data_IF_353517674038
#
_entry.id   IF_353517674038
#
_cell.length_a   1.000
_cell.length_b   1.000
_cell.length_c   1.000
_cell.angle_alpha   90.00
_cell.angle_beta   90.00
_cell.angle_gamma   90.00
#
_symmetry.space_group_name_H-M   'P 1'
#
loop_
_entity.id
_entity.type
_entity.pdbx_description
1 polymer ?
#
# COMPACT_ATOMS: atom_id res chain seq x y z
N UNK A 1 26.20 -1.48 -34.68
CA UNK A 1 25.82 0.11 -33.64
C UNK A 1 24.15 0.21 -34.67
N UNK A 2 23.48 0.18 -33.28
CA UNK A 2 22.61 1.01 -33.20
C UNK A 2 22.67 2.63 -32.36
N UNK A 3 22.73 3.45 -33.01
CA UNK A 3 23.08 5.03 -31.62
C UNK A 3 21.75 5.35 -31.08
N UNK A 4 22.06 4.89 -29.70
CA UNK A 4 20.61 5.72 -29.03
C UNK A 4 20.39 7.27 -29.17
N UNK A 5 19.11 7.13 -29.31
CA UNK A 5 18.57 8.78 -29.21
C UNK A 5 17.68 8.51 -28.59
N UNK A 6 17.62 8.95 -27.53
CA UNK A 6 16.22 8.89 -26.26
C UNK A 6 17.17 9.98 -24.91
N UNK A 7 16.70 10.89 -23.92
CA UNK A 7 17.19 11.65 -23.12
C UNK A 7 17.34 11.00 -21.97
N UNK A 8 18.58 10.22 -21.70
CA UNK A 8 18.50 9.41 -20.69
C UNK A 8 19.11 10.49 -19.62
N UNK A 9 19.82 11.51 -19.64
CA UNK A 9 20.37 12.31 -18.55
C UNK A 9 19.12 13.21 -17.98
N UNK A 10 17.45 13.40 -18.44
CA UNK A 10 16.75 13.68 -17.84
C UNK A 10 15.80 13.11 -16.59
N UNK A 11 15.17 11.86 -17.28
CA UNK A 11 15.02 10.96 -16.17
C UNK A 11 15.75 10.29 -15.41
N UNK A 12 17.12 10.00 -15.22
CA UNK A 12 17.84 10.04 -14.05
C UNK A 12 18.21 10.97 -13.26
N UNK A 13 18.07 12.65 -13.85
CA UNK A 13 17.56 13.51 -12.64
C UNK A 13 16.24 13.51 -12.08
N UNK A 14 15.68 13.05 -12.60
CA UNK A 14 14.16 13.33 -11.80
C UNK A 14 14.01 12.25 -10.90
N UNK A 15 14.69 10.73 -11.07
CA UNK A 15 14.36 10.14 -10.16
C UNK A 15 15.64 10.52 -9.01
N UNK A 16 16.62 10.85 -9.09
CA UNK A 16 17.46 11.40 -8.17
C UNK A 16 16.93 12.21 -7.32
N UNK A 17 15.91 13.21 -7.69
CA UNK A 17 15.56 14.21 -7.16
C UNK A 17 13.94 13.65 -6.56
N UNK A 18 13.58 12.79 -6.84
CA UNK A 18 12.40 12.21 -6.14
C UNK A 18 13.00 11.48 -5.19
N UNK A 19 13.78 10.67 -5.38
CA UNK A 19 14.25 10.25 -3.90
C UNK A 19 15.06 10.85 -3.35
N UNK A 20 15.66 11.81 -3.07
CA UNK A 20 16.39 12.96 -2.53
C UNK A 20 14.53 13.20 -1.51
N UNK A 21 14.13 13.88 -2.37
CA UNK A 21 12.77 14.52 -2.02
C UNK A 21 12.12 13.76 -0.56
N UNK A 22 11.68 12.48 -1.26
CA UNK A 22 11.11 11.29 -0.39
C UNK A 22 12.41 11.20 0.62
N UNK A 23 13.60 11.07 0.87
CA UNK A 23 14.68 10.86 2.19
C UNK A 23 14.11 12.00 2.99
N UNK A 24 14.24 13.62 2.59
CA UNK A 24 14.18 14.74 3.06
C UNK A 24 12.75 15.15 3.56
N UNK A 25 11.68 14.47 2.69
CA UNK A 25 10.57 14.41 3.66
C UNK A 25 9.60 13.91 4.92
N UNK A 26 10.39 12.69 4.52
CA UNK A 26 10.09 12.01 5.47
C UNK A 26 10.95 11.59 6.49
N UNK A 27 12.05 12.50 6.36
CA UNK A 27 13.11 12.46 7.17
C UNK A 27 13.56 11.11 7.85
N UNK A 28 14.22 10.26 6.19
CA UNK A 28 14.47 8.79 6.54
C UNK A 28 15.19 8.54 7.80
N UNK A 29 16.39 9.44 7.75
CA UNK A 29 17.89 9.67 8.78
C UNK A 29 17.20 9.17 10.18
N UNK A 30 16.14 10.30 10.18
CA UNK A 30 15.21 9.69 12.12
C UNK A 30 14.59 9.20 12.33
N UNK A 31 13.96 8.53 10.99
CA UNK A 31 13.14 7.10 11.07
C UNK A 31 14.30 5.77 11.83
N UNK A 32 15.19 5.75 10.69
CA UNK A 32 16.21 4.84 10.97
C UNK A 32 16.64 4.53 12.49
N UNK A 33 17.20 6.06 12.75
CA UNK A 33 17.71 6.20 13.79
C UNK A 33 16.77 5.35 14.93
N UNK A 34 15.56 6.08 15.02
CA UNK A 34 14.81 5.80 15.86
C UNK A 34 14.23 4.42 15.89
N UNK A 35 14.12 3.75 15.40
CA UNK A 35 14.42 2.00 14.42
C UNK A 35 15.91 1.58 15.25
N UNK A 36 16.43 2.03 15.89
CA UNK A 36 18.09 1.17 15.76
C UNK A 36 18.66 0.83 15.29
N UNK A 37 18.54 1.38 13.93
CA UNK A 37 19.05 1.62 12.77
C UNK A 37 20.77 2.07 12.70
N UNK A 38 21.45 2.28 13.55
CA UNK A 38 22.39 3.31 14.15
C UNK A 38 23.97 2.66 13.47
N UNK A 39 24.76 3.84 12.97
CA UNK A 39 26.47 3.45 12.42
C UNK A 39 26.76 2.89 13.92
N UNK A 40 27.86 2.08 13.78
CA UNK A 40 28.79 1.40 14.40
C UNK A 40 29.94 2.31 14.11
N UNK A 41 30.64 1.95 13.14
CA UNK A 41 31.98 3.00 12.38
C UNK A 41 31.51 3.69 11.26
N UNK A 42 32.76 4.43 11.01
CA UNK A 42 32.98 5.11 9.75
C UNK A 42 31.84 5.35 8.42
N UNK A 43 31.05 4.44 8.30
CA UNK A 43 29.69 5.09 7.01
C UNK A 43 28.61 5.82 7.36
N UNK A 44 27.64 6.42 7.31
CA UNK A 44 26.31 6.39 7.82
C UNK A 44 25.58 5.67 7.47
N UNK A 45 24.88 5.18 8.10
CA UNK A 45 23.55 4.08 8.15
C UNK A 45 22.42 4.90 6.89
N UNK A 46 22.04 6.01 6.73
CA UNK A 46 21.66 6.34 5.40
C UNK A 46 22.01 6.59 3.93
N UNK A 47 23.52 6.38 3.93
CA UNK A 47 24.06 5.99 2.68
C UNK A 47 24.05 4.74 2.14
N UNK A 48 24.03 3.80 2.99
CA UNK A 48 23.86 2.17 2.74
C UNK A 48 22.67 1.78 2.79
N UNK A 49 21.32 2.42 3.61
CA UNK A 49 20.21 2.82 3.07
C UNK A 49 19.83 2.98 1.66
N UNK A 50 20.58 4.37 1.53
CA UNK A 50 19.43 4.83 0.10
C UNK A 50 20.35 4.11 -0.99
N UNK A 51 22.05 2.92 -1.03
CA UNK A 51 22.29 2.77 -2.32
C UNK A 51 21.59 1.52 -2.12
N UNK A 52 21.31 0.37 -1.00
CA UNK A 52 20.39 -0.17 -0.90
C UNK A 52 18.59 -0.21 -2.25
N UNK A 53 18.11 0.92 -1.35
CA UNK A 53 17.02 1.55 -1.92
C UNK A 53 17.38 1.98 -3.65
N UNK A 54 18.06 2.70 -4.19
CA UNK A 54 18.90 2.89 -5.39
C UNK A 54 18.79 1.88 -6.59
N UNK A 55 19.47 0.21 -6.06
CA UNK A 55 19.79 -0.57 -6.21
C UNK A 55 18.78 -1.16 -7.53
N UNK A 56 17.26 -0.74 -7.84
CA UNK A 56 16.50 -1.48 -7.91
C UNK A 56 16.69 -0.40 -9.48
N UNK A 57 16.35 0.72 -9.34
CA UNK A 57 16.10 1.77 -10.22
C UNK A 57 17.49 2.03 -11.08
N UNK A 58 18.87 1.55 -10.71
CA UNK A 58 19.94 1.49 -11.45
C UNK A 58 19.83 -0.02 -12.47
N UNK A 59 19.05 -1.18 -12.23
CA UNK A 59 19.18 -2.52 -13.04
C UNK A 59 20.40 -2.67 -12.51
N UNK A 60 21.40 -2.86 -11.50
CA UNK A 60 22.46 -3.22 -11.08
C UNK A 60 22.52 -3.63 -9.85
N UNK A 61 22.47 -4.99 -9.19
CA UNK A 61 22.90 -5.31 -7.71
C UNK A 61 24.34 -5.26 -7.47
N UNK A 62 24.57 -4.77 -6.40
CA UNK A 62 26.25 -4.83 -5.68
C UNK A 62 26.96 -5.29 -6.20
N UNK A 63 26.41 -6.73 -6.50
CA UNK A 63 27.93 -7.82 -7.05
C UNK A 63 27.94 -7.56 -8.32
N UNK A 64 27.09 -7.27 -9.16
CA UNK A 64 27.33 -6.72 -10.73
C UNK A 64 28.03 -5.71 -10.89
N UNK A 65 27.88 -4.83 -9.59
CA UNK A 65 28.44 -3.32 -9.60
C UNK A 65 30.12 -3.35 -9.20
N UNK A 66 30.22 -4.13 -8.37
CA UNK A 66 31.20 -5.07 -7.70
C UNK A 66 31.97 -6.06 -9.09
N UNK A 67 31.72 -6.64 -9.83
CA UNK A 67 32.41 -7.34 -11.12
C UNK A 67 32.32 -6.80 -12.17
N UNK A 68 31.91 -5.51 -12.35
CA UNK A 68 32.22 -4.66 -13.53
C UNK A 68 33.06 -3.09 -13.31
N UNK A 69 33.27 -3.35 -12.48
CA UNK A 69 34.34 -1.89 -11.37
C UNK A 69 33.55 -0.70 -11.48
N UNK A 70 31.88 -0.69 -11.35
CA UNK A 70 31.42 0.71 -11.56
C UNK A 70 31.06 0.76 -10.28
N UNK A 71 31.27 0.16 -9.38
CA UNK A 71 30.74 0.43 -7.36
C UNK A 71 32.20 1.40 -7.13
N UNK A 72 31.06 2.42 -7.08
CA UNK A 72 31.95 3.88 -6.85
C UNK A 72 31.73 4.33 -4.63
N UNK A 73 30.79 3.49 -4.25
CA UNK A 73 30.65 3.78 -2.69
C UNK A 73 31.79 3.96 -1.76
N UNK A 74 31.70 4.90 -0.57
CA UNK A 74 32.82 5.05 -0.12
C UNK A 74 32.44 3.90 1.30
N UNK A 75 31.95 2.70 0.98
CA UNK A 75 31.63 1.40 1.85
C UNK A 75 32.17 0.49 1.29
N UNK A 76 32.82 -0.69 1.80
CA UNK A 76 32.90 -2.33 1.72
C UNK A 76 31.59 -2.93 1.64
N UNK A 77 31.65 -3.89 1.06
CA UNK A 77 30.85 -5.15 1.47
C UNK A 77 30.62 -5.56 2.57
N UNK A 78 31.25 -5.82 2.90
CA UNK A 78 31.07 -6.22 4.63
C UNK A 78 30.22 -5.26 5.37
N UNK A 79 30.44 -3.72 5.14
CA UNK A 79 29.70 -3.08 6.20
C UNK A 79 28.35 -2.99 5.24
N UNK A 80 27.96 -3.09 4.26
CA UNK A 80 26.83 -3.50 3.40
C UNK A 80 26.17 -4.72 3.98
N UNK A 81 26.60 -5.51 3.62
CA UNK A 81 26.02 -6.73 4.54
C UNK A 81 26.17 -7.07 6.61
N UNK A 82 26.80 -6.48 7.27
CA UNK A 82 26.59 -6.16 8.84
C UNK A 82 25.72 -5.07 9.27
N UNK A 83 25.52 -4.61 8.01
CA UNK A 83 24.16 -3.26 8.43
C UNK A 83 22.32 -4.08 7.92
N UNK A 84 22.60 -4.85 6.82
CA UNK A 84 21.87 -5.29 6.46
C UNK A 84 21.15 -6.80 7.50
N UNK A 85 22.39 -7.66 7.76
CA UNK A 85 22.11 -8.43 9.48
C UNK A 85 21.77 -8.04 10.60
N UNK A 86 21.85 -6.09 10.42
CA UNK A 86 21.48 -6.15 12.11
C UNK A 86 20.47 -6.22 12.73
N UNK A 87 20.95 -7.52 14.13
CA UNK A 87 19.94 -8.08 14.39
C UNK A 87 19.46 -6.99 15.85
N UNK A 88 19.81 -5.85 16.19
CA UNK A 88 19.62 -4.66 16.69
C UNK A 88 18.51 -3.49 15.84
N UNK A 89 18.60 -3.79 14.68
CA UNK A 89 17.31 -2.99 13.90
C UNK A 89 15.98 -3.49 13.81
N UNK A 90 15.11 -2.32 14.19
CA UNK A 90 13.53 -2.29 14.51
C UNK A 90 13.04 -2.24 12.79
N UNK A 91 13.53 -3.11 12.43
CA UNK A 91 12.76 -3.16 10.71
C UNK A 91 10.77 -3.27 10.44
N UNK A 92 10.10 -3.55 11.58
CA UNK A 92 8.82 -3.35 11.69
C UNK A 92 8.76 -2.38 11.87
N UNK A 93 8.98 -1.67 12.83
CA UNK A 93 8.46 -0.45 13.26
C UNK A 93 9.32 0.57 12.70
N UNK A 94 10.68 0.18 11.72
CA UNK A 94 10.51 1.35 11.05
C UNK A 94 9.43 1.26 9.62
N UNK A 95 8.89 0.43 9.05
CA UNK A 95 8.08 0.68 8.15
C UNK A 95 6.59 0.70 8.76
N UNK A 96 6.20 0.42 10.03
CA UNK A 96 4.93 1.18 10.53
C UNK A 96 5.32 2.40 10.26
N UNK A 97 6.33 3.61 10.59
CA UNK A 97 6.42 4.51 11.38
C UNK A 97 6.46 4.81 10.02
N UNK A 98 7.09 4.91 9.00
CA UNK A 98 7.63 5.57 7.63
C UNK A 98 6.27 5.53 6.58
N UNK A 99 5.32 4.18 6.81
CA UNK A 99 3.92 4.18 6.34
C UNK A 99 3.06 5.27 7.09
N UNK A 100 3.11 5.64 8.63
CA UNK A 100 2.61 6.66 9.20
C UNK A 100 2.54 8.34 8.37
N UNK A 101 3.60 8.23 8.25
CA UNK A 101 4.59 9.49 8.26
C UNK A 101 4.03 9.93 6.61
N UNK A 102 3.58 8.66 5.51
CA UNK A 102 3.09 8.99 4.59
C UNK A 102 1.59 8.86 4.15
N UNK A 103 1.08 8.08 5.20
CA UNK A 103 -0.61 8.06 5.21
C UNK A 103 -0.87 9.22 5.38
N UNK A 104 -0.47 10.12 6.52
CA UNK A 104 -0.38 11.56 7.68
C UNK A 104 -0.37 12.78 6.28
N UNK A 105 0.57 12.45 5.06
CA UNK A 105 0.13 13.17 3.79
C UNK A 105 -0.53 12.82 3.04
N UNK A 106 -1.02 11.93 3.33
CA UNK A 106 -2.36 11.67 2.00
C UNK A 106 -3.90 11.96 2.51
N UNK A 107 -3.61 11.31 3.68
CA UNK A 107 -5.26 11.46 4.77
C UNK A 107 -5.74 12.92 4.24
N UNK A 108 -5.49 14.23 4.75
CA UNK A 108 -5.82 15.67 4.12
C UNK A 108 -6.23 15.75 2.76
N UNK A 109 -5.82 14.97 1.63
CA UNK A 109 -5.53 15.18 0.50
C UNK A 109 -7.18 14.37 0.40
N UNK A 110 -8.11 13.60 0.86
CA UNK A 110 -9.10 12.92 0.70
C UNK A 110 -10.40 13.52 1.57
N UNK A 111 -11.16 13.31 0.96
CA UNK A 111 -12.69 13.71 1.62
C UNK A 111 -12.50 12.92 2.90
N UNK A 112 -13.83 13.91 3.53
CA UNK A 112 -13.79 13.48 5.17
C UNK A 112 -15.15 12.16 4.70
N UNK A 113 -15.65 11.91 3.84
CA UNK A 113 -16.37 10.81 3.84
C UNK A 113 -15.99 9.54 3.17
N UNK A 114 -13.87 9.64 2.54
CA UNK A 114 -13.62 8.40 2.53
C UNK A 114 -13.03 7.60 3.69
N UNK A 115 -13.95 6.29 2.90
CA UNK A 115 -13.52 5.33 4.03
C UNK A 115 -12.07 4.57 4.13
N UNK A 116 -11.41 4.53 5.15
CA UNK A 116 -9.93 4.04 5.09
C UNK A 116 -9.66 3.05 5.84
N UNK A 117 -8.85 2.05 5.07
CA UNK A 117 -8.75 0.54 5.44
C UNK A 117 -7.91 0.03 5.68
N UNK A 118 -7.69 -1.16 6.63
CA UNK A 118 -6.35 -1.70 6.73
C UNK A 118 -6.91 -2.79 5.56
N UNK A 119 -5.75 -3.14 5.64
CA UNK A 119 -5.72 -4.76 4.59
C UNK A 119 -5.08 -5.81 4.70
N UNK A 120 -5.43 -6.91 5.26
CA UNK A 120 -4.19 -8.19 5.44
C UNK A 120 -4.38 -9.04 4.43
N UNK A 121 -3.35 -9.60 4.10
CA UNK A 121 -3.04 -10.72 3.22
C UNK A 121 -1.67 -11.37 3.47
N UNK A 122 -1.60 -12.68 2.87
CA UNK A 122 -0.33 -13.12 3.29
C UNK A 122 -0.01 -13.38 1.92
N UNK A 123 1.59 -13.44 1.26
CA UNK A 123 1.95 -13.48 -0.07
C UNK A 123 3.22 -14.81 -0.44
N UNK A 124 3.40 -15.52 -1.36
CA UNK A 124 4.29 -16.58 -0.71
C UNK A 124 5.57 -15.78 -1.43
N UNK A 125 6.65 -16.13 -0.09
CA UNK A 125 8.21 -15.72 -0.27
C UNK A 125 9.04 -16.91 -0.19
N UNK A 126 9.15 -17.19 -1.80
CA UNK A 126 10.07 -19.06 -1.97
C UNK A 126 11.48 -18.41 -2.00
N UNK A 127 11.68 -19.74 -1.46
CA UNK A 127 13.36 -19.51 -1.24
C UNK A 127 13.78 -20.66 -1.69
N UNK A 128 14.84 -20.47 -2.92
CA UNK A 128 15.95 -22.21 -3.47
C UNK A 128 16.81 -22.80 -2.35
N UNK A 129 17.17 -21.30 -1.59
CA UNK A 129 18.32 -21.89 -0.60
C UNK A 129 17.95 -22.28 0.69
N UNK A 130 16.61 -22.92 0.56
CA UNK A 130 15.87 -22.34 2.19
C UNK A 130 16.26 -23.48 3.08
N UNK A 131 16.53 -24.88 2.81
CA UNK A 131 17.45 -25.57 3.80
C UNK A 131 18.47 -24.49 4.58
N UNK A 132 19.05 -23.62 4.00
CA UNK A 132 20.19 -23.22 4.48
C UNK A 132 20.36 -21.43 5.39
N UNK A 133 18.69 -21.21 4.96
CA UNK A 133 18.49 -20.08 5.30
C UNK A 133 17.51 -20.05 6.46
N UNK A 134 18.07 -19.52 7.49
CA UNK A 134 17.38 -19.32 9.19
C UNK A 134 15.90 -19.08 8.80
N UNK A 135 15.51 -20.35 9.88
CA UNK A 135 13.79 -20.08 9.79
C UNK A 135 12.98 -21.34 8.33
N UNK A 136 13.84 -21.24 7.10
CA UNK A 136 13.85 -21.70 6.33
C UNK A 136 12.49 -23.13 6.41
N UNK A 137 11.21 -22.30 5.95
CA UNK A 137 10.11 -23.48 5.89
C UNK A 137 9.45 -24.15 4.76
N UNK A 138 8.84 -25.26 5.17
CA UNK A 138 8.05 -25.73 4.16
C UNK A 138 6.26 -25.23 4.44
N UNK A 139 6.41 -24.51 3.74
CA UNK A 139 4.85 -23.25 3.91
C UNK A 139 4.31 -24.08 2.63
N UNK A 140 2.65 -23.88 2.67
CA UNK A 140 1.70 -24.53 1.99
C UNK A 140 1.36 -23.59 1.08
N UNK A 141 1.20 -23.61 -0.44
CA UNK A 141 1.13 -21.96 -1.22
C UNK A 141 -0.70 -22.98 -1.63
N UNK A 142 -1.56 -21.95 -1.49
CA UNK A 142 -3.10 -22.27 -1.91
C UNK A 142 -3.33 -22.23 -3.12
N UNK A 143 -2.26 -20.83 -3.68
CA UNK A 143 -2.44 -20.84 -5.22
C UNK A 143 -2.54 -22.13 -6.24
N UNK A 144 -1.02 -22.78 -5.64
CA UNK A 144 -1.04 -23.76 -6.20
C UNK A 144 -1.12 -25.68 -5.64
N UNK A 145 -1.73 -25.09 -4.52
CA UNK A 145 -1.98 -26.11 -4.02
C UNK A 145 -0.83 -27.44 -3.40
N UNK A 146 0.54 -26.66 -2.81
CA UNK A 146 1.36 -27.80 -2.89
C UNK A 146 2.60 -26.73 -2.05
N UNK A 147 3.31 -27.54 -1.08
CA UNK A 147 4.50 -27.08 -0.20
C UNK A 147 5.67 -26.76 -0.85
N UNK A 148 5.63 -25.39 -0.57
CA UNK A 148 6.39 -25.19 -1.51
C UNK A 148 7.85 -24.26 -0.41
N UNK A 149 9.48 -24.37 -0.93
CA UNK A 149 10.12 -23.91 0.43
C UNK A 149 10.25 -22.31 0.56
N UNK A 150 10.37 -21.92 1.71
CA UNK A 150 10.31 -20.88 1.88
C UNK A 150 9.47 -19.95 2.98
N UNK A 151 8.86 -18.78 3.10
CA UNK A 151 8.24 -17.80 3.91
C UNK A 151 6.78 -17.25 3.46
N UNK A 152 5.76 -17.11 4.42
CA UNK A 152 4.78 -16.56 3.81
C UNK A 152 5.00 -14.91 4.10
N UNK A 153 4.71 -13.95 3.43
CA UNK A 153 5.12 -12.35 3.69
C UNK A 153 3.69 -12.23 3.79
N UNK A 154 3.16 -12.16 5.36
CA UNK A 154 2.42 -11.74 5.94
C UNK A 154 2.05 -9.98 6.25
N UNK A 155 1.38 -9.57 5.30
CA UNK A 155 1.51 -7.90 5.60
C UNK A 155 0.22 -7.50 5.44
N UNK A 156 0.25 -6.83 6.41
CA UNK A 156 -1.03 -5.35 7.00
C UNK A 156 -0.42 -3.80 6.46
N UNK A 157 -1.47 -3.58 5.25
CA UNK A 157 -1.79 -2.42 4.56
C UNK A 157 -2.69 -1.41 5.02
N UNK A 158 -2.51 -0.18 4.47
CA UNK A 158 -3.55 0.69 4.89
C UNK A 158 -3.86 1.00 3.26
N UNK A 159 -5.17 1.69 3.46
CA UNK A 159 -5.76 2.33 2.18
C UNK A 159 -6.88 2.75 2.05
N UNK A 160 -6.53 4.19 1.11
CA UNK A 160 -7.80 5.02 1.25
C UNK A 160 -8.90 4.47 0.06
N UNK A 161 -8.63 3.71 -0.84
CA UNK A 161 -8.84 2.95 -2.54
C UNK A 161 -8.64 3.39 -3.03
N UNK A 162 -7.69 4.58 -3.54
CA UNK A 162 -6.63 5.02 -4.39
C UNK A 162 -5.44 4.78 -4.51
N UNK A 163 -4.58 4.59 -2.93
CA UNK A 163 -3.53 4.43 -2.92
C UNK A 163 -3.65 3.39 -1.69
N UNK A 164 -2.63 2.61 -1.79
CA UNK A 164 -2.17 1.35 -1.00
C UNK A 164 -0.70 1.81 -0.09
N UNK A 165 -0.53 1.68 1.12
CA UNK A 165 0.74 1.70 1.82
C UNK A 165 0.85 0.33 2.78
N UNK A 166 2.12 -0.38 2.32
CA UNK A 166 2.19 -1.25 3.43
C UNK A 166 2.65 -0.77 4.73
N UNK A 167 2.04 -1.06 5.79
CA UNK A 167 2.18 -0.41 6.87
C UNK A 167 3.13 -1.84 7.39
N UNK A 168 3.00 -2.83 8.12
CA UNK A 168 4.10 -3.51 8.06
C UNK A 168 3.76 -4.97 7.66
N UNK A 169 5.13 -5.94 8.39
CA UNK A 169 4.52 -7.27 7.60
C UNK A 169 5.49 -8.11 8.61
N UNK A 170 5.68 -9.62 8.31
CA UNK A 170 6.40 -10.23 8.85
C UNK A 170 6.87 -11.30 7.75
N UNK A 171 7.92 -12.16 7.65
CA UNK A 171 7.98 -13.64 7.14
C UNK A 171 7.70 -14.68 7.88
N UNK A 172 6.62 -14.92 8.39
CA UNK A 172 6.28 -16.15 9.00
C UNK A 172 6.46 -17.70 8.05
N UNK A 173 7.60 -18.07 9.49
CA UNK A 173 7.72 -19.55 9.24
C UNK A 173 7.05 -20.46 9.42
N UNK A 174 6.72 -21.56 9.59
CA UNK A 174 5.72 -22.39 10.08
C UNK A 174 6.01 -22.53 11.28
N UNK A 175 4.56 -22.61 11.87
CA UNK A 175 4.45 -22.67 13.43
C UNK A 175 4.42 -24.26 13.87
N UNK A 176 4.08 -25.27 12.95
CA UNK A 176 4.80 -26.15 12.71
C UNK A 176 6.76 -26.77 12.84
N UNK A 177 6.92 -26.93 13.88
CA UNK A 177 8.47 -27.83 14.33
C UNK A 177 9.11 -28.60 13.08
N UNK A 178 8.32 -29.61 12.43
CA UNK A 178 8.50 -30.37 11.54
C UNK A 178 8.78 -29.71 9.88
N UNK A 179 8.07 -29.29 10.22
CA UNK A 179 8.05 -28.36 8.46
C UNK A 179 9.00 -26.70 8.58
N UNK A 180 10.25 -26.35 9.75
CA UNK A 180 11.15 -25.43 9.64
C UNK A 180 12.20 -26.58 9.39
N UNK A 181 12.93 -25.89 8.15
CA UNK A 181 14.06 -27.35 7.19
C UNK A 181 15.15 -26.56 7.83
N UNK A 182 15.53 -25.00 7.62
CA UNK A 182 16.49 -24.19 7.77
C UNK A 182 16.64 -24.29 9.22
N UNK A 183 18.44 -23.40 9.41
CA UNK A 183 18.71 -23.73 10.82
C UNK A 183 17.93 -22.67 11.38
N UNK A 184 17.75 -22.85 13.17
CA UNK A 184 17.09 -21.64 14.34
C UNK A 184 18.59 -21.05 15.16
N UNK A 185 18.03 -20.30 15.27
CA UNK A 185 19.45 -19.13 16.06
C UNK A 185 18.60 -19.01 17.49
N UNK A 186 19.51 -19.10 18.55
CA UNK A 186 19.00 -18.54 19.62
C UNK A 186 19.54 -17.37 20.37
N UNK A 187 18.36 -16.55 20.54
CA UNK A 187 18.77 -14.97 21.12
C UNK A 187 17.99 -14.78 22.48
N UNK A 188 18.69 -13.95 23.53
CA UNK A 188 18.15 -13.60 24.56
C UNK A 188 16.76 -12.91 24.26
N UNK A 189 15.65 -13.84 25.28
CA UNK A 189 14.34 -13.73 24.85
C UNK A 189 14.08 -11.77 25.01
N UNK A 190 14.43 -11.33 25.57
CA UNK A 190 14.27 -10.12 25.63
C UNK A 190 14.78 -8.86 24.45
N UNK A 191 15.52 -9.85 23.46
CA UNK A 191 16.18 -8.95 22.45
C UNK A 191 15.16 -8.36 21.26
N UNK A 192 15.28 -7.52 20.45
CA UNK A 192 14.73 -7.68 19.20
C UNK A 192 14.71 -8.82 17.89
N UNK A 193 15.80 -9.47 18.27
CA UNK A 193 15.91 -10.58 17.27
C UNK A 193 15.47 -11.50 17.80
N UNK A 194 14.65 -11.96 19.06
CA UNK A 194 13.96 -13.04 19.55
C UNK A 194 12.74 -12.93 19.52
N UNK A 195 12.29 -11.57 19.75
CA UNK A 195 10.80 -11.07 19.25
C UNK A 195 10.69 -11.34 17.95
N UNK A 196 11.28 -11.06 17.15
CA UNK A 196 11.01 -11.08 15.61
C UNK A 196 10.79 -12.67 15.00
N UNK A 197 11.84 -13.62 15.84
CA UNK A 197 11.65 -14.89 15.72
C UNK A 197 10.38 -15.45 16.39
N UNK A 198 9.92 -15.07 17.21
CA UNK A 198 8.75 -15.29 18.54
C UNK A 198 7.77 -15.09 17.42
N UNK A 199 7.72 -13.45 16.71
CA UNK A 199 6.41 -13.45 15.66
C UNK A 199 6.49 -14.27 14.13
N UNK A 200 7.93 -14.39 13.96
CA UNK A 200 7.80 -15.02 12.93
C UNK A 200 7.16 -16.63 13.02
N UNK A 201 7.35 -17.32 13.88
CA UNK A 201 6.42 -18.95 13.76
C UNK A 201 5.66 -18.38 14.89
N UNK A 202 5.13 -17.19 14.85
CA UNK A 202 3.59 -17.62 15.42
C UNK A 202 2.49 -18.28 14.11
N UNK A 203 1.26 -18.60 14.74
CA UNK A 203 0.46 -18.76 14.05
C UNK A 203 -0.06 -17.12 12.89
N UNK A 204 -0.27 -17.70 12.00
CA UNK A 204 -0.70 -16.14 10.70
C UNK A 204 -1.47 -15.43 11.93
N UNK A 205 -2.37 -15.91 11.82
CA UNK A 205 -3.99 -15.23 12.92
C UNK A 205 -3.24 -14.51 13.87
N UNK A 206 -2.74 -15.10 15.20
CA UNK A 206 -2.41 -14.12 16.16
C UNK A 206 -0.89 -13.54 15.62
N UNK A 207 0.12 -13.43 14.89
CA UNK A 207 0.94 -12.75 14.17
C UNK A 207 -0.15 -11.43 13.47
N UNK A 208 -0.99 -11.83 12.62
CA UNK A 208 -1.95 -10.69 11.93
C UNK A 208 -2.30 -9.55 13.36
N UNK A 209 -2.75 -10.02 14.37
CA UNK A 209 -2.70 -9.16 15.66
C UNK A 209 -2.19 -8.62 15.99
N UNK A 210 -0.90 -8.97 15.90
CA UNK A 210 0.05 -8.35 16.71
C UNK A 210 0.92 -7.34 15.53
N UNK A 211 0.24 -7.24 13.85
CA UNK A 211 0.79 -6.16 13.36
C UNK A 211 -0.50 -5.37 13.73
N UNK A 212 -1.49 -5.73 13.68
CA UNK A 212 -3.00 -4.98 13.90
C UNK A 212 -2.39 -3.70 15.23
N UNK A 213 -2.16 -4.28 16.40
CA UNK A 213 -1.33 -3.75 17.60
C UNK A 213 -0.66 -2.80 16.89
N UNK A 214 0.45 -3.49 17.17
CA UNK A 214 1.53 -2.59 16.12
C UNK A 214 1.42 -1.61 15.39
N UNK A 215 0.53 -1.48 14.44
CA UNK A 215 -0.21 -0.21 13.68
C UNK A 215 -1.45 0.86 14.80
N UNK A 216 -1.76 0.28 15.04
CA UNK A 216 -2.41 1.36 16.07
C UNK A 216 -1.53 1.89 16.94
N UNK A 217 -0.78 1.14 17.50
CA UNK A 217 -0.01 1.70 19.01
C UNK A 217 1.07 2.70 18.08
N UNK A 218 1.10 2.65 17.01
CA UNK A 218 2.00 3.95 15.82
C UNK A 218 0.88 4.85 15.18
N UNK A 219 -0.41 5.00 16.20
CA UNK A 219 -1.04 5.99 16.06
C UNK A 219 -1.86 5.73 14.10
N UNK A 220 -1.79 4.64 13.29
CA UNK A 220 -2.12 4.39 12.44
C UNK A 220 -3.89 4.22 12.89
N UNK A 221 -4.76 4.63 11.97
CA UNK A 221 -6.53 4.71 12.13
C UNK A 221 -7.54 4.03 10.76
N UNK A 222 -8.20 3.45 10.53
CA UNK A 222 -8.90 2.83 9.30
C UNK A 222 -10.61 2.60 10.26
N UNK A 223 -11.21 2.78 9.18
CA UNK A 223 -12.80 2.22 9.78
C UNK A 223 -13.28 1.11 9.57
N UNK A 224 -12.28 0.24 8.55
CA UNK A 224 -12.72 -1.11 8.69
C UNK A 224 -11.01 -2.10 8.35
N UNK A 225 -11.23 -2.98 8.95
CA UNK A 225 -10.27 -4.22 8.69
C UNK A 225 -10.78 -5.00 7.53
N UNK A 226 -10.10 -5.17 6.40
CA UNK A 226 -10.42 -5.96 5.05
C UNK A 226 -9.27 -7.58 5.20
N UNK A 227 -10.09 -8.74 4.99
CA UNK A 227 -9.35 -9.80 5.39
C UNK A 227 -10.04 -10.51 4.26
N UNK A 228 -9.35 -11.45 3.75
CA UNK A 228 -9.70 -13.14 3.02
C UNK A 228 -10.09 -14.03 4.08
N UNK A 229 -10.82 -15.13 3.36
CA UNK A 229 -11.23 -16.45 3.96
C UNK A 229 -10.55 -16.52 4.75
N UNK A 230 -8.85 -16.58 5.00
CA UNK A 230 -7.99 -17.43 5.53
C UNK A 230 -7.99 -16.81 7.11
N UNK A 231 -8.27 -15.30 6.87
CA UNK A 231 -8.62 -14.55 8.32
C UNK A 231 -9.84 -14.38 9.02
N UNK A 232 -10.63 -14.91 8.72
CA UNK A 232 -12.13 -14.65 8.67
C UNK A 232 -12.58 -15.60 9.80
N UNK A 233 -12.33 -16.09 10.73
CA UNK A 233 -12.56 -16.74 11.30
C UNK A 233 -13.41 -16.25 12.97
N UNK A 234 -14.72 -17.01 13.06
CA UNK A 234 -15.32 -16.30 13.86
C UNK A 234 -14.33 -15.68 15.54
N UNK A 235 -13.46 -16.44 15.65
CA UNK A 235 -12.38 -16.03 17.06
C UNK A 235 -11.55 -14.45 16.83
N UNK A 236 -11.15 -14.45 15.68
CA UNK A 236 -10.18 -13.52 14.93
C UNK A 236 -11.49 -11.89 15.15
N UNK A 237 -12.64 -12.15 14.27
CA UNK A 237 -13.47 -11.41 14.13
C UNK A 237 -13.93 -10.62 14.99
N UNK A 238 -14.11 -11.29 16.55
CA UNK A 238 -14.14 -11.03 18.24
C UNK A 238 -12.97 -9.90 17.92
N UNK A 239 -11.93 -10.81 18.05
CA UNK A 239 -10.60 -10.55 18.56
C UNK A 239 -10.54 -8.84 17.67
N UNK A 240 -10.80 -8.65 16.74
CA UNK A 240 -10.40 -7.40 15.70
C UNK A 240 -11.27 -6.25 16.89
N UNK A 241 -12.59 -6.47 17.15
CA UNK A 241 -13.63 -5.80 17.79
C UNK A 241 -13.27 -5.37 18.79
N UNK A 242 -12.80 -6.49 19.92
CA UNK A 242 -12.08 -6.21 21.26
C UNK A 242 -10.80 -5.13 20.98
N UNK A 243 -10.13 -4.51 19.62
CA UNK A 243 -9.23 -3.70 19.40
C UNK A 243 -10.03 -2.47 18.95
N UNK A 244 -10.97 -2.22 19.36
CA UNK A 244 -12.17 -0.87 18.95
C UNK A 244 -12.31 -1.13 17.16
N UNK A 245 -11.97 -2.16 16.05
CA UNK A 245 -12.33 -1.91 15.02
C UNK A 245 -13.04 -2.70 13.93
N UNK A 246 -13.85 -2.62 12.93
CA UNK A 246 -14.72 -3.15 12.49
C UNK A 246 -14.18 -3.95 11.36
N UNK A 247 -14.36 -4.96 10.64
CA UNK A 247 -13.85 -6.16 9.85
C UNK A 247 -14.98 -6.17 9.14
N UNK A 248 -14.54 -6.33 7.45
CA UNK A 248 -15.44 -7.02 6.43
C UNK A 248 -14.03 -7.77 5.59
N UNK A 249 -15.18 -9.41 6.10
CA UNK A 249 -14.34 -10.17 5.42
C UNK A 249 -14.68 -11.01 4.31
N UNK A 250 -13.96 -11.59 4.00
CA UNK A 250 -14.77 -13.00 2.91
C UNK A 250 -15.21 -14.37 3.86
N UNK A 251 -16.23 -14.98 3.68
CA UNK A 251 -16.16 -15.96 4.38
C UNK A 251 -16.19 -17.84 3.89
N UNK A 252 -15.32 -18.57 4.39
CA UNK A 252 -15.57 -19.64 4.21
C UNK A 252 -16.84 -20.60 3.97
N UNK A 253 -16.86 -21.08 3.26
CA UNK A 253 -18.43 -21.84 2.70
C UNK A 253 -17.80 -23.60 3.39
N UNK A 254 -17.62 -23.14 4.68
CA UNK A 254 -17.33 -24.61 5.69
C UNK A 254 -18.58 -25.11 6.80
N UNK A 255 -18.95 -26.18 7.09
CA UNK A 255 -20.19 -26.65 7.90
C UNK A 255 -19.16 -26.92 9.07
N UNK A 256 -17.90 -26.71 9.42
CA UNK A 256 -17.43 -26.48 10.70
C UNK A 256 -17.49 -24.63 11.39
N UNK A 257 -18.22 -24.03 10.41
CA UNK A 257 -18.19 -22.49 10.96
C UNK A 257 -19.15 -22.29 10.99
N UNK A 258 -19.59 -21.65 12.31
CA UNK A 258 -20.88 -21.66 12.48
C UNK A 258 -21.34 -20.20 12.68
N UNK A 259 -22.67 -19.40 12.54
CA UNK A 259 -22.88 -18.15 13.22
C UNK A 259 -24.35 -18.28 13.72
N UNK A 260 -24.66 -17.53 14.93
CA UNK A 260 -25.77 -17.51 15.53
C UNK A 260 -27.00 -16.74 14.28
N UNK A 261 -27.86 -17.85 13.83
CA UNK A 261 -29.16 -16.88 13.42
C UNK A 261 -29.91 -17.31 13.95
N UNK A 262 -31.10 -16.33 14.06
CA UNK A 262 -32.39 -16.83 14.73
C UNK A 262 -32.29 -17.48 16.13
N UNK A 263 -31.26 -17.66 16.72
CA UNK A 263 -30.96 -18.16 18.14
C UNK A 263 -30.47 -19.46 17.72
N UNK A 264 -30.36 -19.88 16.84
CA UNK A 264 -29.47 -21.45 16.19
C UNK A 264 -28.05 -21.58 15.52
N UNK A 265 -27.29 -22.18 15.95
CA UNK A 265 -25.75 -21.85 15.25
C UNK A 265 -25.56 -22.65 14.25
N UNK A 266 -25.85 -22.04 12.87
CA UNK A 266 -25.86 -22.70 11.90
C UNK A 266 -24.55 -21.90 10.89
N UNK A 267 -24.48 -22.95 10.03
CA UNK A 267 -23.52 -22.47 8.77
C UNK A 267 -23.65 -21.51 8.19
N UNK A 268 -23.03 -21.17 7.41
CA UNK A 268 -23.11 -19.96 5.90
C UNK A 268 -24.17 -20.92 5.26
N UNK A 269 -23.98 -21.92 4.43
CA UNK A 269 -24.72 -23.33 3.61
C UNK A 269 -25.92 -23.25 4.27
N UNK A 270 -26.03 -23.49 4.93
CA UNK A 270 -27.63 -23.78 5.63
C UNK A 270 -28.50 -22.28 6.02
N UNK A 271 -27.51 -21.21 6.28
CA UNK A 271 -28.35 -20.25 6.48
C UNK A 271 -28.86 -19.57 4.82
N UNK A 272 -27.75 -19.85 4.12
CA UNK A 272 -28.49 -19.58 2.79
C UNK A 272 -29.27 -20.71 2.38
N UNK A 273 -29.42 -21.54 2.43
CA UNK A 273 -30.89 -22.81 1.95
C UNK A 273 -31.55 -22.28 2.55
N UNK A 274 -31.83 -22.03 3.51
CA UNK A 274 -33.54 -22.03 4.36
C UNK A 274 -33.70 -20.19 4.15
N UNK A 275 -32.72 -18.89 4.11
CA UNK A 275 -33.08 -17.93 3.66
C UNK A 275 -33.89 -17.66 1.87
N UNK A 276 -34.93 -16.84 1.92
CA UNK A 276 -35.38 -16.22 0.26
C UNK A 276 -33.98 -15.37 -0.04
N UNK A 277 -33.95 -15.63 -1.53
CA UNK A 277 -32.87 -14.59 -2.34
C UNK A 277 -33.31 -13.67 -3.11
N UNK A 278 -33.36 -12.82 -3.25
CA UNK A 278 -32.94 -11.46 -4.29
C UNK A 278 -33.44 -12.33 -5.40
N UNK A 279 -34.46 -12.07 -6.42
CA UNK A 279 -34.29 -12.54 -8.01
C UNK A 279 -34.15 -11.22 -8.17
N UNK A 280 -33.75 -11.59 -10.27
CA UNK A 280 -33.38 -10.57 -10.96
C UNK A 280 -32.04 -10.22 -11.10
N UNK A 281 -31.02 -8.84 -11.53
CA UNK A 281 -29.75 -8.69 -11.52
C UNK A 281 -29.30 -7.83 -10.44
N UNK A 282 -30.24 -8.22 -9.11
CA UNK A 282 -29.94 -7.69 -7.32
C UNK A 282 -28.22 -7.57 -7.43
N UNK A 283 -27.91 -6.19 -6.95
CA UNK A 283 -26.45 -6.71 -6.36
C UNK A 283 -25.81 -7.29 -5.46
N UNK A 284 -26.87 -7.95 -4.45
CA UNK A 284 -26.17 -9.27 -3.37
C UNK A 284 -27.69 -10.04 -3.68
N UNK A 285 -27.11 -11.22 -3.60
CA UNK A 285 -28.23 -12.51 -3.20
C UNK A 285 -29.05 -12.33 -2.21
N UNK A 286 -28.81 -12.46 -0.97
CA UNK A 286 -29.02 -12.41 0.88
C UNK A 286 -28.24 -11.74 1.51
N UNK A 287 -28.94 -10.78 2.27
CA UNK A 287 -28.64 -10.32 3.63
C UNK A 287 -29.55 -10.60 4.48
N UNK A 288 -28.42 -11.38 5.65
CA UNK A 288 -28.97 -11.35 7.10
C UNK A 288 -27.96 -10.97 7.94
N UNK A 289 -28.45 -10.41 9.49
CA UNK A 289 -28.03 -10.21 10.63
C UNK A 289 -27.52 -11.46 11.27
N UNK A 290 -26.44 -11.33 12.26
CA UNK A 290 -26.00 -12.97 12.59
C UNK A 290 -25.01 -12.37 13.83
N UNK A 291 -24.71 -13.11 14.92
CA UNK A 291 -24.25 -13.57 15.71
C UNK A 291 -22.96 -14.06 15.76
N UNK A 292 -21.64 -13.30 16.04
CA UNK A 292 -20.65 -13.86 15.94
C UNK A 292 -19.74 -14.18 16.90
N UNK A 293 -19.22 -15.58 17.85
CA UNK A 293 -18.38 -15.76 18.20
C UNK A 293 -19.01 -16.61 18.97
N UNK A 294 -18.45 -17.50 20.63
CA UNK A 294 -18.68 -18.11 21.40
C UNK A 294 -19.20 -18.04 22.90
N UNK A 295 -18.14 -17.32 23.45
CA UNK A 295 -18.53 -16.60 24.78
C UNK A 295 -19.16 -15.22 25.13
N UNK A 296 -17.65 -14.70 24.08
CA UNK A 296 -18.49 -13.26 23.72
C UNK A 296 -19.15 -13.10 22.29
N UNK A 297 -20.55 -12.66 22.53
CA UNK A 297 -21.00 -12.28 20.84
C UNK A 297 -21.03 -11.35 20.57
N UNK A 298 -20.34 -10.83 19.58
CA UNK A 298 -20.91 -9.85 18.36
C UNK A 298 -21.88 -9.71 17.08
N UNK A 299 -22.65 -8.50 17.40
CA UNK A 299 -23.00 -8.66 16.20
C UNK A 299 -22.69 -8.07 14.52
N UNK A 300 -23.29 -8.60 13.56
CA UNK A 300 -22.49 -9.02 12.12
C UNK A 300 -23.64 -8.92 11.43
N UNK A 301 -23.66 -8.56 9.94
CA UNK A 301 -24.08 -8.90 9.01
C UNK A 301 -23.62 -9.99 7.91
N UNK A 302 -24.00 -10.28 7.33
CA UNK A 302 -23.69 -11.39 6.25
C UNK A 302 -24.29 -11.24 4.77
N UNK A 303 -23.66 -10.77 4.03
CA UNK A 303 -24.01 -10.61 2.44
C UNK A 303 -23.24 -11.50 1.71
N UNK A 304 -24.42 -12.57 1.02
CA UNK A 304 -24.24 -13.00 0.07
C UNK A 304 -24.00 -12.74 -1.93
N UNK A 305 -23.59 -12.80 -2.27
CA UNK A 305 -23.74 -12.21 -3.93
C UNK A 305 -23.15 -13.26 -5.01
N UNK A 306 -23.25 -12.97 -6.11
CA UNK A 306 -23.10 -14.09 -7.05
C UNK A 306 -21.57 -14.19 -7.40
N UNK A 307 -21.04 -15.42 -7.37
CA UNK A 307 -19.38 -15.13 -7.86
C UNK A 307 -19.46 -14.53 -9.25
N UNK A 308 -18.49 -13.65 -9.86
CA UNK A 308 -18.63 -13.37 -11.12
C UNK A 308 -17.94 -13.85 -12.01
N UNK A 309 -16.93 -14.86 -11.81
CA UNK A 309 -16.03 -15.90 -11.89
C UNK A 309 -16.77 -17.18 -12.69
N UNK A 310 -17.75 -17.50 -11.96
CA UNK A 310 -18.84 -18.38 -11.90
C UNK A 310 -20.23 -18.21 -11.57
N UNK A 311 -21.20 -17.53 -12.12
CA UNK A 311 -22.49 -17.43 -12.17
C UNK A 311 -23.62 -18.44 -11.26
N UNK A 312 -23.08 -19.54 -11.13
CA UNK A 312 -23.78 -20.65 -10.89
C UNK A 312 -23.01 -21.21 -9.39
N UNK A 313 -22.21 -20.05 -8.70
CA UNK A 313 -21.72 -20.21 -7.55
C UNK A 313 -21.87 -18.81 -6.97
N UNK A 314 -21.70 -18.72 -5.87
CA UNK A 314 -21.96 -17.56 -4.83
C UNK A 314 -20.58 -17.45 -3.57
N UNK A 315 -20.36 -15.89 -3.15
CA UNK A 315 -19.50 -16.00 -1.97
C UNK A 315 -20.30 -15.34 -1.04
N UNK A 316 -19.80 -15.13 0.21
CA UNK A 316 -20.20 -14.76 1.37
C UNK A 316 -18.90 -13.49 2.00
N UNK A 317 -19.63 -12.31 2.24
CA UNK A 317 -18.86 -11.33 3.54
C UNK A 317 -19.68 -11.14 4.46
N UNK A 318 -19.07 -10.97 5.88
CA UNK A 318 -18.92 -10.76 6.70
C UNK A 318 -19.08 -9.28 7.44
N UNK A 319 -20.02 -8.47 7.87
CA UNK A 319 -19.04 -7.06 8.43
C UNK A 319 -20.00 -6.87 9.91
N UNK A 320 -18.90 -6.72 10.58
CA UNK A 320 -19.02 -6.54 12.19
C UNK A 320 -19.59 -5.43 12.08
N UNK A 321 -19.72 -4.65 11.44
CA UNK A 321 -20.77 -3.16 11.78
C UNK A 321 -22.03 -3.97 10.92
N UNK A 322 -23.13 -3.99 11.58
CA UNK A 322 -24.43 -4.37 10.76
C UNK A 322 -25.31 -2.93 10.46
N UNK A 323 -24.97 -2.26 10.43
CA UNK A 323 -25.40 -0.96 10.19
C UNK A 323 -25.23 -0.75 8.66
N UNK A 324 -24.05 -0.73 8.81
CA UNK A 324 -23.78 -0.77 7.00
C UNK A 324 -24.28 -1.21 6.20
N UNK A 325 -24.39 -0.31 5.13
CA UNK A 325 -25.24 -0.79 4.18
C UNK A 325 -24.99 -2.00 3.22
N UNK A 326 -25.65 -3.28 2.44
CA UNK A 326 -24.73 -4.38 1.89
C UNK A 326 -24.11 -3.75 0.86
N UNK A 327 -24.81 -2.74 -0.24
CA UNK A 327 -23.90 -2.01 -1.53
C UNK A 327 -22.26 -1.10 -0.91
N UNK A 328 -22.15 -0.75 0.03
CA UNK A 328 -21.20 -0.09 1.18
C UNK A 328 -20.06 -1.71 1.53
N UNK A 329 -20.92 -2.70 1.75
CA UNK A 329 -19.94 -3.58 2.14
C UNK A 329 -19.26 -4.56 0.98
N UNK A 330 -19.99 -4.37 0.43
CA UNK A 330 -19.21 -4.67 -1.05
C UNK A 330 -18.45 -4.00 -2.13
N UNK A 331 -18.54 -2.54 -2.19
CA UNK A 331 -17.90 -1.45 -2.47
C UNK A 331 -16.48 -1.42 -1.44
N UNK A 332 -16.45 -1.55 -0.32
CA UNK A 332 -15.33 -0.84 0.70
C UNK A 332 -14.83 -2.36 0.54
N UNK A 333 -15.09 -3.86 0.62
CA UNK A 333 -14.32 -4.91 0.52
C UNK A 333 -13.88 -5.18 -0.97
N UNK A 334 -14.11 -4.22 -1.78
CA UNK A 334 -13.46 -4.04 -3.38
C UNK A 334 -12.02 -3.28 -3.11
N UNK A 335 -11.87 -2.39 -1.86
CA UNK A 335 -10.57 -2.02 -1.99
C UNK A 335 -9.02 -3.03 -1.29
N UNK A 336 -9.52 -4.21 -0.61
CA UNK A 336 -8.38 -5.39 -0.50
C UNK A 336 -7.95 -5.56 -1.91
N UNK A 337 -8.27 -5.43 -2.90
CA UNK A 337 -8.21 -5.73 -4.51
C UNK A 337 -6.07 -5.59 -3.99
N UNK A 338 -6.32 -4.14 -3.84
CA UNK A 338 -5.14 -3.56 -3.68
C UNK A 338 -3.76 -3.90 -3.47
N UNK A 339 -4.01 -5.01 -2.31
CA UNK A 339 -2.42 -5.86 -1.98
C UNK A 339 -2.27 -6.87 -2.82
N UNK A 340 -3.09 -7.01 -3.59
CA UNK A 340 -2.66 -8.41 -4.76
C UNK A 340 -1.83 -7.70 -5.56
N UNK A 341 -2.21 -6.11 -6.41
CA UNK A 341 -1.15 -5.29 -7.00
C UNK A 341 0.03 -5.01 -6.26
N UNK A 342 -0.22 -4.61 -4.87
CA UNK A 342 1.26 -4.33 -3.99
C UNK A 342 2.11 -5.72 -4.05
N UNK A 343 1.98 -6.94 -4.05
CA UNK A 343 2.43 -8.01 -3.99
C UNK A 343 2.99 -8.02 -5.45
N UNK A 344 2.26 -8.32 -6.33
CA UNK A 344 2.50 -8.61 -7.55
C UNK A 344 3.59 -7.18 -7.99
N UNK A 345 3.54 -5.97 -7.68
CA UNK A 345 4.17 -4.75 -7.98
C UNK A 345 5.73 -4.93 -7.33
N UNK A 346 5.63 -5.37 -6.06
CA UNK A 346 7.07 -6.27 -5.26
C UNK A 346 7.57 -7.41 -5.83
N UNK A 347 6.86 -8.09 -6.36
CA UNK A 347 7.55 -9.28 -6.38
C UNK A 347 8.29 -8.93 -8.28
N UNK A 348 7.65 -8.46 -9.27
CA UNK A 348 7.62 -8.52 -10.82
C UNK A 348 8.50 -6.71 -10.55
N UNK A 349 8.62 -6.19 -10.66
CA UNK A 349 9.35 -4.80 -10.84
C UNK A 349 10.14 -4.28 -9.31
N UNK A 350 10.27 -4.70 -8.17
CA UNK A 350 10.80 -3.94 -6.87
C UNK A 350 11.78 -5.20 -6.50
N UNK A 351 11.78 -6.02 -6.82
CA UNK A 351 12.87 -7.10 -7.16
C UNK A 351 12.72 -8.32 -5.14
N UNK A 352 11.56 -7.99 -4.74
CA UNK A 352 11.25 -9.05 -3.43
C UNK A 352 11.85 -10.02 -3.19
N UNK A 353 11.90 -10.73 -4.32
CA UNK A 353 12.40 -12.33 -4.29
C UNK A 353 13.88 -12.41 -4.75
N UNK A 354 13.82 -11.53 -6.25
CA UNK A 354 15.11 -11.93 -7.08
C UNK A 354 16.65 -11.11 -5.97
N UNK A 355 16.44 -10.10 -5.57
CA UNK A 355 17.51 -9.46 -5.35
C UNK A 355 18.61 -9.68 -3.81
N UNK A 356 17.55 -10.29 -3.05
CA UNK A 356 18.48 -10.76 -1.56
C UNK A 356 18.51 -12.37 -1.54
N UNK A 357 19.68 -12.82 -1.85
CA UNK A 357 19.71 -14.19 -1.51
C UNK A 357 20.61 -13.95 -0.03
N UNK A 358 20.23 -13.53 0.72
CA UNK A 358 21.12 -13.55 2.32
C UNK A 358 20.39 -14.75 2.88
N UNK A 359 21.12 -15.80 4.28
CA UNK A 359 20.92 -16.79 4.61
C UNK A 359 20.06 -16.30 6.14
N UNK A 360 20.40 -15.22 6.16
CA UNK A 360 19.82 -14.28 7.74
C UNK A 360 18.00 -13.77 7.43
N UNK A 361 17.85 -14.75 8.59
CA UNK A 361 16.57 -13.75 8.59
C UNK A 361 16.31 -12.49 9.13
N UNK A 362 17.30 -11.97 9.65
CA UNK A 362 17.71 -10.24 9.95
C UNK A 362 17.19 -9.94 8.43
N UNK A 363 18.45 -10.26 7.77
CA UNK A 363 18.57 -9.36 6.36
C UNK A 363 17.55 -9.35 5.58
N UNK A 364 16.99 -10.39 5.35
CA UNK A 364 15.46 -10.70 5.02
C UNK A 364 14.18 -9.70 5.24
N UNK A 365 14.40 -9.87 6.43
CA UNK A 365 13.60 -8.73 6.78
C UNK A 365 14.03 -7.10 6.27
N UNK A 366 15.21 -7.22 6.68
CA UNK A 366 15.61 -5.18 5.95
C UNK A 366 15.20 -5.53 4.85
N UNK A 367 15.85 -6.56 3.86
CA UNK A 367 15.14 -6.40 2.83
C UNK A 367 13.72 -5.99 2.66
N UNK A 368 12.93 -6.88 2.92
CA UNK A 368 11.40 -6.37 2.75
C UNK A 368 11.22 -5.32 3.29
N UNK A 369 11.40 -4.61 4.44
CA UNK A 369 11.58 -2.92 4.83
C UNK A 369 11.76 -2.09 3.65
N UNK A 370 12.73 -2.74 3.10
CA UNK A 370 13.30 -1.77 2.18
C UNK A 370 12.57 -1.54 0.55
N UNK A 371 11.95 -2.67 0.48
CA UNK A 371 11.18 -2.88 -0.91
C UNK A 371 9.93 -2.32 -0.40
N UNK A 372 9.53 -2.41 0.72
CA UNK A 372 8.37 -1.63 0.88
C UNK A 372 8.67 0.00 1.07
N UNK A 373 9.88 0.28 1.64
CA UNK A 373 9.92 1.90 0.98
C UNK A 373 10.25 2.47 0.00
N UNK A 374 10.75 1.58 -0.89
CA UNK A 374 10.66 2.16 -2.61
C UNK A 374 9.04 1.81 -2.92
N UNK A 375 8.09 0.72 -2.43
CA UNK A 375 6.70 0.98 -3.22
C UNK A 375 6.09 2.05 -2.55
N UNK A 376 6.44 2.79 -1.72
CA UNK A 376 5.44 3.76 -0.64
C UNK A 376 6.70 5.23 -1.31
N UNK A 377 7.52 5.12 -1.77
CA UNK A 377 7.92 5.99 -2.72
C UNK A 377 7.35 6.21 -4.15
N UNK A 378 7.37 5.35 -4.67
CA UNK A 378 6.63 5.11 -5.80
C UNK A 378 4.97 5.57 -5.98
N UNK A 379 3.97 4.64 -4.84
CA UNK A 379 2.63 4.98 -4.13
C UNK A 379 2.64 6.49 -4.25
N UNK A 380 3.74 7.49 -3.81
CA UNK A 380 3.47 9.09 -3.34
C UNK A 380 3.79 9.20 -4.81
N UNK A 381 4.79 9.00 -5.69
CA UNK A 381 5.19 9.74 -6.93
C UNK A 381 3.66 9.38 -8.04
N UNK A 382 3.23 8.35 -7.92
CA UNK A 382 1.93 8.06 -8.26
C UNK A 382 1.07 9.06 -7.81
N UNK A 383 0.75 9.17 -6.54
CA UNK A 383 -0.22 10.07 -5.83
C UNK A 383 0.29 11.48 -6.39
N UNK A 384 1.34 12.11 -7.28
CA UNK A 384 1.66 12.97 -7.58
C UNK A 384 1.06 12.98 -9.23
N UNK A 385 1.47 12.29 -9.65
CA UNK A 385 1.20 12.37 -11.20
C UNK A 385 0.13 12.14 -11.77
N UNK A 386 -0.73 10.92 -11.37
CA UNK A 386 -2.11 11.01 -11.00
C UNK A 386 -2.97 11.85 -10.59
N UNK A 387 -2.39 12.52 -9.71
CA UNK A 387 -3.43 13.55 -9.08
C UNK A 387 -3.13 15.15 -10.10
N UNK A 388 -3.77 15.01 -11.19
CA UNK A 388 -3.69 16.26 -12.07
C UNK A 388 -4.47 17.24 -11.34
N UNK A 389 -4.78 16.92 -9.91
CA UNK A 389 -5.65 17.52 -9.13
C UNK A 389 -4.18 19.24 -8.62
N UNK A 390 -2.99 18.82 -8.81
CA UNK A 390 -2.24 20.00 -7.95
C UNK A 390 -2.25 21.65 -9.27
N UNK A 391 -3.15 21.29 -10.48
CA UNK A 391 -3.54 22.23 -11.35
C UNK A 391 -4.66 22.42 -11.33
N UNK A 392 -5.40 20.98 -11.78
CA UNK A 392 -6.53 20.55 -12.32
C UNK A 392 -7.55 20.84 -10.80
N UNK A 393 -7.30 20.41 -9.91
CA UNK A 393 -8.03 20.68 -8.55
C UNK A 393 -8.06 22.23 -8.26
N UNK A 394 -7.19 23.06 -8.10
CA UNK A 394 -6.94 24.45 -8.21
C UNK A 394 -7.87 25.16 -9.47
N UNK A 395 -8.00 24.66 -10.42
CA UNK A 395 -9.21 24.58 -11.85
C UNK A 395 -10.63 24.16 -11.11
N UNK A 396 -10.81 22.79 -10.62
CA UNK A 396 -11.73 22.25 -10.19
C UNK A 396 -12.40 23.34 -9.10
N UNK A 397 -11.41 23.73 -7.57
CA UNK A 397 -12.04 24.58 -6.82
C UNK A 397 -12.68 25.63 -7.16
N UNK A 398 -11.76 26.31 -8.41
CA UNK A 398 -12.56 27.54 -8.56
C UNK A 398 -13.95 27.48 -9.64
N UNK A 399 -13.73 25.91 -9.96
CA UNK A 399 -15.01 25.22 -10.66
C UNK A 399 -16.07 25.37 -9.75
N UNK A 400 -16.20 24.95 -8.62
CA UNK A 400 -16.70 24.10 -7.50
C UNK A 400 -17.20 25.32 -6.75
N UNK A 401 -16.84 26.33 -6.26
CA UNK A 401 -16.80 27.79 -5.94
C UNK A 401 -17.63 28.76 -7.18
N UNK A 402 -17.48 28.76 -8.66
CA UNK A 402 -18.14 29.62 -9.34
C UNK A 402 -19.58 28.47 -9.59
N UNK A 403 -20.30 28.06 -8.99
CA UNK A 403 -21.79 27.79 -9.29
C UNK A 403 -22.69 28.94 -9.20
N UNK A 404 -22.04 29.83 -9.21
CA UNK A 404 -22.88 31.75 -9.33
C UNK A 404 -22.72 32.87 -10.34
N UNK A 405 -21.38 32.46 -10.77
CA UNK A 405 -21.13 33.49 -11.98
C UNK A 405 -20.69 32.74 -13.11
N UNK A 406 -21.26 33.50 -14.61
CA UNK A 406 -21.23 32.89 -15.73
C UNK A 406 -19.68 32.55 -16.22
N UNK A 407 -19.50 31.59 -16.52
CA UNK A 407 -17.69 31.03 -16.76
C UNK A 407 -16.86 32.40 -17.63
N UNK A 408 -17.69 32.96 -18.29
CA UNK A 408 -16.96 34.08 -18.99
C UNK A 408 -16.91 35.36 -18.29
N UNK A 409 -16.69 35.62 -17.11
CA UNK A 409 -17.11 36.68 -15.96
C UNK A 409 -15.65 36.19 -15.12
N UNK A 410 -15.34 34.77 -14.86
CA UNK A 410 -14.44 34.03 -14.17
C UNK A 410 -13.14 34.19 -15.08
N UNK A 411 -13.27 33.86 -15.55
CA UNK A 411 -11.78 34.09 -17.04
C UNK A 411 -11.43 35.32 -17.33
N UNK A 412 -12.64 36.58 -17.02
CA UNK A 412 -12.00 37.78 -17.25
C UNK A 412 -11.34 38.75 -15.94
N UNK A 413 -12.08 38.08 -14.77
CA UNK A 413 -11.13 38.22 -13.48
C UNK A 413 -10.52 37.65 -13.77
N UNK A 414 -9.47 36.44 -14.15
CA UNK A 414 -8.21 35.52 -14.11
C UNK A 414 -7.38 36.38 -15.00
N UNK A 415 -7.75 36.80 -16.36
CA UNK A 415 -7.50 37.83 -17.35
C UNK A 415 -6.62 38.52 -16.79
N UNK A 416 -7.65 39.80 -16.07
CA UNK A 416 -7.66 40.84 -15.28
C UNK A 416 -6.66 40.95 -14.56
N UNK A 417 -6.58 39.88 -13.33
CA UNK A 417 -5.58 39.30 -12.34
C UNK A 417 -4.01 39.10 -12.95
N UNK A 418 -4.67 38.49 -13.87
CA UNK A 418 -2.94 38.28 -14.93
C UNK A 418 -2.48 40.08 -15.34
N UNK A 419 -3.21 40.60 -16.16
CA UNK A 419 -2.34 41.70 -16.36
C UNK A 419 -2.03 42.59 -15.81
N UNK A 420 -3.29 43.08 -14.38
CA UNK A 420 -2.74 43.55 -13.29
C UNK A 420 -1.49 43.59 -12.30
N UNK A 421 -1.28 41.48 -12.36
CA UNK A 421 0.02 41.42 -11.75
C UNK A 421 1.24 42.05 -12.92
N UNK A 422 0.85 41.22 -14.05
CA UNK A 422 1.88 42.06 -15.26
C UNK A 422 2.66 43.78 -15.00
N UNK A 423 1.25 44.11 -15.00
CA UNK A 423 1.59 45.86 -14.81
C UNK A 423 2.14 46.24 -13.71
N UNK A 424 2.12 45.84 -12.35
CA UNK A 424 2.41 45.83 -11.23
C UNK A 424 4.05 45.38 -11.29
N UNK A 425 4.16 44.32 -11.80
CA UNK A 425 5.84 43.53 -11.73
C UNK A 425 6.57 44.33 -12.65
N UNK A 426 6.01 44.67 -13.97
CA UNK A 426 6.71 44.89 -15.44
C UNK A 426 6.43 46.73 -15.77
N UNK A 427 5.57 47.24 -15.32
CA UNK A 427 5.75 48.13 -15.72
C UNK A 427 5.55 48.39 -17.21
N UNK A 428 4.47 47.50 -17.78
CA UNK A 428 4.20 47.40 -19.38
C UNK A 428 3.25 48.27 -20.12
N UNK A 429 4.14 48.82 -21.24
CA UNK A 429 3.15 49.74 -22.02
C UNK A 429 1.51 49.23 -22.51
N UNK A 430 0.95 49.60 -23.23
CA UNK A 430 -0.33 49.29 -23.79
C UNK A 430 0.21 48.78 -24.79
N UNK A 431 1.06 49.15 -25.86
CA UNK A 431 1.30 48.55 -26.99
C UNK A 431 2.03 47.33 -26.87
N UNK A 432 2.91 47.16 -25.82
CA UNK A 432 3.62 45.91 -25.56
C UNK A 432 2.66 44.70 -24.77
N UNK A 433 1.48 45.28 -24.29
CA UNK A 433 0.37 44.24 -24.34
C UNK A 433 -0.32 43.66 -24.93
N UNK A 434 -0.71 44.73 -26.22
CA UNK A 434 -1.54 44.33 -27.20
C UNK A 434 -0.64 43.64 -28.40
N UNK A 435 0.48 43.14 -27.98
CA UNK A 435 1.89 42.65 -28.70
C UNK A 435 1.46 41.14 -28.16
N UNK A 436 1.58 41.35 -26.88
CA UNK A 436 1.51 40.13 -26.03
C UNK A 436 0.40 39.13 -26.57
N UNK A 437 -0.91 39.99 -25.94
CA UNK A 437 -2.06 39.61 -26.58
C UNK A 437 -2.89 38.94 -28.15
N UNK A 438 -1.72 39.33 -28.75
CA UNK A 438 -1.53 38.73 -29.92
C UNK A 438 -1.08 37.63 -30.59
N UNK A 439 0.27 37.58 -29.85
CA UNK A 439 1.05 36.54 -29.06
C UNK A 439 0.82 35.45 -29.00
N UNK A 440 -0.27 35.79 -27.88
CA UNK A 440 -1.36 34.78 -26.56
C UNK A 440 -2.39 34.37 -27.80
N UNK A 441 -2.64 34.81 -28.46
CA UNK A 441 -4.06 34.26 -29.03
C UNK A 441 -3.16 33.47 -30.49
N UNK A 442 -1.98 33.48 -31.04
CA UNK A 442 -1.77 32.98 -32.06
C UNK A 442 -0.87 31.80 -30.90
N UNK A 443 -0.85 31.52 -30.42
CA UNK A 443 -0.35 30.06 -29.39
C UNK A 443 -1.22 29.11 -29.02
N UNK A 444 -2.66 29.62 -28.91
CA UNK A 444 -3.83 29.17 -29.05
C UNK A 444 -3.96 28.17 -29.43
N UNK A 445 -4.78 26.88 -29.08
CA UNK A 445 -5.20 25.63 -30.29
C UNK A 445 -5.99 25.99 -31.46
N UNK A 446 -5.62 25.50 -32.45
CA UNK A 446 -6.45 25.97 -34.07
C UNK A 446 -7.93 25.96 -33.20
N UNK A 447 -8.63 24.98 -32.79
CA UNK A 447 -10.48 25.05 -32.49
C UNK A 447 -10.99 26.50 -31.53
N UNK A 448 -9.86 26.76 -31.02
CA UNK A 448 -9.85 28.54 -30.01
C UNK A 448 -9.69 29.71 -30.59
N UNK A 449 -8.93 29.51 -31.31
CA UNK A 449 -8.86 30.97 -32.34
C UNK A 449 -9.56 30.54 -33.47
N UNK A 450 -10.31 29.68 -33.85
CA UNK A 450 -11.37 29.64 -35.17
C UNK A 450 -12.95 29.95 -34.34
N UNK A 451 -13.06 29.77 -32.78
CA UNK A 451 -14.03 30.64 -32.08
C UNK A 451 -13.61 32.20 -31.79
N UNK A 452 -12.62 32.30 -31.34
CA UNK A 452 -12.33 34.10 -30.93
C UNK A 452 -12.68 34.72 -32.45
N UNK A 453 -12.26 34.07 -33.53
CA UNK A 453 -12.13 34.63 -35.04
C UNK A 453 -13.94 34.79 -35.59
N UNK A 454 -14.42 33.62 -34.94
CA UNK A 454 -15.82 34.01 -34.97
C UNK A 454 -16.98 34.83 -34.55
N UNK A 455 -16.50 34.95 -33.47
CA UNK A 455 -17.01 36.44 -32.35
C UNK A 455 -17.09 37.28 -33.19
N UNK A 456 -16.24 38.32 -33.51
CA UNK A 456 -15.35 39.24 -34.38
C UNK A 456 -16.54 39.36 -35.84
N UNK A 457 -16.75 38.14 -36.51
CA UNK A 457 -17.71 37.94 -37.64
C UNK A 457 -19.13 38.43 -37.58
N UNK A 458 -19.77 38.36 -36.04
CA UNK A 458 -21.14 38.45 -35.80
C UNK A 458 -21.21 39.83 -34.75
N UNK A 459 -20.37 40.81 -34.99
CA UNK A 459 -20.71 41.78 -34.28
C UNK A 459 -20.35 43.22 -35.16
#
# INVERSE_FOLDING_TARGET
MPTSILPQNQDEKELFNAISSFFCRFKIGDLLRACNAQKEKGIPVIRIFKYKLCNVFTDRSMYMQQKTGSFREPFSKNTFYRFLNGVKTNWLRFTTLLSKTVADTIEPLTGSDRVNAFVIDDSLFERTSCKKTELGSKVFDHASMRYTKGYRLLTLGWTDGNTFLPVNSCLLASSKASNIIGPQQHFDGRSLAAKRRNLAQMKGTSAMLELLKTALNARHTADYVLMDSWFSNPAQLVAIKNLGLNSIAMIKKSSRIRYEYDGEQLSINKIFGICKKRRGRSKYLLSVNVMVGKDQKIPAKIVCVRNNRNKKDWIAFICTNPDLSEEEIIRIYGKRWQIEVFFKTCKSYLNLIGECHSLSYDALTAHVAIVFARYMLLALEQRKDEDNRTLGEIFFYLTDELTDIIFGESFQIILRAMFEGIYAVFQVTEEQIDTFINIFVDQLPDFLQKSLARSAAWA
#
